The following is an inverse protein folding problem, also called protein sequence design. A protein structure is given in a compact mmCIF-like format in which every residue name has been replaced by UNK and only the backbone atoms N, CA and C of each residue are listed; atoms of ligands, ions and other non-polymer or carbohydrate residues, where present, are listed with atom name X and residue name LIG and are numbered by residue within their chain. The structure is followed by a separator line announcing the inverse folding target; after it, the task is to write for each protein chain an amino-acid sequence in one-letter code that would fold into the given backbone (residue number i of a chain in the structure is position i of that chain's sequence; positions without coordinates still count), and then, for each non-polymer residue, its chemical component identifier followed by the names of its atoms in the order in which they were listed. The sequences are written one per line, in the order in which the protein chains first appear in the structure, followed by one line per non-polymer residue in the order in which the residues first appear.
data_IF_165913637219
#
_entry.id   IF_165913637219
#
_cell.length_a   1.000
_cell.length_b   1.000
_cell.length_c   1.000
_cell.angle_alpha   90.00
_cell.angle_beta   90.00
_cell.angle_gamma   90.00
#
_symmetry.space_group_name_H-M   'P 1'
#
loop_
_entity.id
_entity.type
_entity.pdbx_description
1 polymer ?
#
# COMPACT_ATOMS: atom_id res chain seq x y z
N UNK A 1 -4.15 -9.83 -1.16
CA UNK A 1 -4.91 -8.69 -0.61
C UNK A 1 -4.66 -7.94 0.48
N UNK A 2 -5.75 -7.19 1.19
CA UNK A 2 -4.89 -6.07 2.31
C UNK A 2 -5.30 -7.20 3.36
N UNK A 3 -4.60 -7.34 4.34
CA UNK A 3 -4.28 -7.99 5.58
C UNK A 3 -4.51 -6.99 6.77
N UNK A 4 -3.93 -5.95 6.88
CA UNK A 4 -4.53 -4.83 7.33
C UNK A 4 -4.13 -3.37 6.89
N UNK A 5 -4.18 -2.52 7.65
CA UNK A 5 -3.96 -1.09 7.55
C UNK A 5 -4.51 0.06 8.12
N UNK A 6 -3.69 1.25 8.13
CA UNK A 6 -3.66 2.29 9.29
C UNK A 6 -3.88 3.87 8.09
N UNK A 7 -4.75 4.27 8.25
CA UNK A 7 -5.21 5.62 7.49
C UNK A 7 -4.51 6.99 8.31
N UNK A 8 -3.11 7.54 8.04
CA UNK A 8 -2.37 8.66 8.27
C UNK A 8 -3.11 9.76 7.81
N UNK A 9 -4.18 10.17 8.33
CA UNK A 9 -4.61 11.12 7.81
C UNK A 9 -4.02 13.06 8.38
N UNK A 10 -3.11 13.13 9.18
CA UNK A 10 -2.06 13.92 9.68
C UNK A 10 -0.45 13.84 9.44
N UNK A 11 -0.02 13.94 7.87
CA UNK A 11 1.52 14.15 7.99
C UNK A 11 2.03 15.57 7.01
N UNK A 12 3.16 15.30 6.84
CA UNK A 12 4.14 16.72 6.54
C UNK A 12 3.56 16.63 4.94
N UNK A 13 3.62 15.37 4.29
CA UNK A 13 3.18 15.21 2.81
C UNK A 13 1.92 14.96 2.68
N UNK A 14 1.03 14.85 3.63
CA UNK A 14 -0.44 14.71 3.22
C UNK A 14 -0.94 13.38 3.89
N UNK A 15 -2.26 12.87 3.89
CA UNK A 15 -2.77 11.88 4.17
C UNK A 15 -1.90 10.53 2.89
N UNK A 16 -1.99 9.24 3.81
CA UNK A 16 -1.45 8.10 3.39
C UNK A 16 -1.90 7.24 4.18
N UNK A 17 -1.87 5.99 3.63
CA UNK A 17 -2.33 4.58 4.31
C UNK A 17 -1.13 3.61 4.03
N UNK A 18 -0.71 3.14 5.39
CA UNK A 18 0.33 1.94 5.34
C UNK A 18 -0.57 0.28 5.47
N UNK A 19 -0.20 -0.76 5.00
CA UNK A 19 -0.52 -1.70 5.71
C UNK A 19 0.19 -3.06 5.55
N UNK A 20 0.11 -4.01 5.70
CA UNK A 20 0.16 -5.36 4.77
C UNK A 20 -0.65 -6.20 4.08
N UNK A 21 -0.08 -6.72 3.09
CA UNK A 21 -0.56 -7.08 2.03
C UNK A 21 -0.04 -8.71 2.05
N UNK A 22 -1.45 -9.13 2.16
CA UNK A 22 -0.97 -11.29 1.96
C UNK A 22 -0.71 -11.65 0.24
N UNK A 23 0.42 -11.60 -0.11
CA UNK A 23 0.50 -11.76 -1.49
C UNK A 23 0.14 -14.15 -1.75
N UNK A 24 0.09 -14.01 -2.87
CA UNK A 24 -0.96 -15.28 -3.06
C UNK A 24 0.60 -16.38 -3.38
N UNK A 25 1.82 -15.96 -3.10
CA UNK A 25 2.74 -17.35 -2.57
C UNK A 25 3.00 -17.57 -0.87
N UNK A 26 2.09 -16.66 -0.24
CA UNK A 26 1.66 -16.89 1.35
C UNK A 26 2.43 -15.67 2.63
N UNK A 27 3.81 -14.99 1.99
CA UNK A 27 4.35 -13.80 2.90
C UNK A 27 3.73 -12.74 2.55
N UNK A 28 3.47 -12.33 3.81
CA UNK A 28 2.94 -10.78 4.14
C UNK A 28 4.16 -9.77 4.21
N UNK A 29 3.78 -8.61 3.25
CA UNK A 29 4.87 -6.99 3.09
C UNK A 29 3.78 -6.00 3.27
N UNK A 30 4.95 -5.28 4.11
CA UNK A 30 4.62 -4.32 4.81
C UNK A 30 4.68 -3.11 3.64
N UNK A 31 4.10 -1.76 3.41
CA UNK A 31 3.64 -1.72 2.04
C UNK A 31 2.72 0.09 2.36
N UNK A 32 3.06 0.65 1.50
CA UNK A 32 2.04 1.67 1.18
C UNK A 32 1.15 1.73 0.27
N UNK A 33 0.01 2.43 0.41
CA UNK A 33 -1.44 1.95 -0.24
C UNK A 33 -1.53 3.43 -1.73
N UNK A 34 -1.10 3.35 -2.89
CA UNK A 34 -1.16 4.49 -3.81
C UNK A 34 -2.40 4.18 -4.56
N UNK A 35 -2.39 5.82 -5.30
CA UNK A 35 -3.38 5.66 -6.53
C UNK A 35 -4.73 5.27 -6.10
N UNK A 36 -4.92 5.26 -5.08
CA UNK A 36 -6.14 5.04 -4.26
C UNK A 36 -7.09 6.21 -3.30
N UNK A 37 -8.35 6.07 -3.36
CA UNK A 37 -9.12 6.93 -2.38
C UNK A 37 -8.94 5.96 -1.02
N UNK A 38 -8.04 6.72 -0.12
CA UNK A 38 -7.68 6.40 1.38
C UNK A 38 -9.16 5.93 2.22
N UNK A 39 -10.57 6.71 1.99
CA UNK A 39 -12.00 5.88 2.41
C UNK A 39 -12.48 4.70 2.37
N UNK A 40 -12.12 4.35 0.82
CA UNK A 40 -12.47 3.38 0.21
C UNK A 40 -11.19 2.03 0.34
N UNK A 41 -10.46 2.05 0.91
CA UNK A 41 -9.31 1.01 1.62
C UNK A 41 -10.44 -0.52 2.41
N UNK A 42 -10.10 -1.20 2.15
CA UNK A 42 -10.88 -2.64 3.21
C UNK A 42 -10.15 -3.84 3.31
N UNK A 43 -10.10 -4.19 4.75
CA UNK A 43 -9.51 -5.22 4.55
C UNK A 43 -10.36 -6.76 3.78
N UNK A 44 -9.36 -7.62 3.20
CA UNK A 44 -9.60 -8.31 1.95
C UNK A 44 -9.48 -7.98 0.83
N UNK A 45 -9.46 -7.16 0.68
CA UNK A 45 -9.75 -6.12 -0.70
C UNK A 45 -8.20 -6.79 -1.59
N UNK A 46 -8.50 -6.72 -2.89
CA UNK A 46 -7.79 -7.30 -3.88
C UNK A 46 -6.57 -5.72 -4.09
N UNK A 47 -5.57 -6.42 -4.42
CA UNK A 47 -4.25 -5.15 -4.94
C UNK A 47 -3.34 -5.95 -5.52
N UNK A 48 -2.75 -5.05 -6.54
CA UNK A 48 -0.97 -5.04 -7.39
C UNK A 48 -0.52 -4.05 -7.33
N UNK A 49 0.56 -4.96 -7.64
CA UNK A 49 1.74 -4.25 -7.10
C UNK A 49 2.09 -3.15 -8.14
N UNK A 50 2.75 -1.95 -7.78
CA UNK A 50 3.52 -1.35 -8.75
C UNK A 50 4.52 -0.50 -7.97
N UNK A 51 5.67 -0.56 -8.88
CA UNK A 51 7.21 -0.04 -8.44
C UNK A 51 7.21 1.51 -8.88
N UNK A 52 7.41 2.01 -7.45
CA UNK A 52 7.93 3.82 -7.55
C UNK A 52 9.05 3.61 -7.92
N UNK A 53 8.94 4.62 -8.17
CA UNK A 53 11.24 5.30 -8.86
C UNK A 53 11.27 5.42 -7.03
N UNK A 54 12.37 5.49 -6.23
CA UNK A 54 13.04 6.18 -5.25
C UNK A 54 14.62 7.25 -5.78
N UNK A 55 14.92 8.18 -4.84
CA UNK A 55 16.28 9.05 -5.32
C UNK A 55 16.99 8.07 -5.15
N UNK A 56 17.91 8.13 -6.26
CA UNK A 56 19.52 7.42 -6.11
C UNK A 56 19.54 5.82 -5.54
N UNK A 57 18.18 5.40 -5.67
CA UNK A 57 17.81 3.45 -5.21
C UNK A 57 17.42 2.67 -5.95
N UNK A 58 16.99 1.43 -5.73
CA UNK A 58 16.08 0.60 -6.58
C UNK A 58 14.72 1.07 -6.44
N UNK A 59 13.94 0.70 -7.30
CA UNK A 59 12.02 1.42 -6.92
C UNK A 59 11.88 0.02 -6.16
N UNK A 60 10.90 1.06 -5.14
CA UNK A 60 10.07 0.11 -4.49
C UNK A 60 8.81 -0.28 -4.22
N UNK A 61 8.47 -1.25 -3.83
CA UNK A 61 7.13 -1.72 -4.12
C UNK A 61 5.68 -1.58 -3.60
N UNK A 62 4.95 -0.73 -4.52
CA UNK A 62 3.89 -0.43 -3.52
C UNK A 62 2.68 -0.95 -3.97
N UNK A 63 1.90 -0.39 -3.66
CA UNK A 63 0.38 -1.57 -3.81
C UNK A 63 -0.51 -0.35 -3.95
N UNK A 64 -1.87 -0.80 -5.25
CA UNK A 64 -2.88 -0.08 -5.54
C UNK A 64 -4.08 -1.25 -5.49
N UNK A 65 -5.53 -0.64 -4.89
CA UNK A 65 -6.35 -2.01 -4.63
C UNK A 65 -6.65 -1.74 -6.63
N UNK A 66 -7.22 -2.70 -7.00
CA UNK A 66 -7.83 -3.38 -7.98
C UNK A 66 -8.83 -3.22 -8.51
#
# INVERSE_FOLDING_TARGET
MIYTYSTMHRSPTGPYAIGYVTLNEGPAVLTNFVDCDLTKLAIGQKVKVKFQATEGGPPVPVFSPV
#
